data_IF_558800722802
#
_entry.id   IF_558800722802
#
_cell.length_a   1.000
_cell.length_b   1.000
_cell.length_c   1.000
_cell.angle_alpha   90.00
_cell.angle_beta   90.00
_cell.angle_gamma   90.00
#
_symmetry.space_group_name_H-M   'P 1'
#
loop_
_entity.id
_entity.type
_entity.pdbx_description
1 polymer ?
#
# COMPACT_ATOMS: atom_id res chain seq x y z
N UNK A 1 -11.54 -12.57 -4.19
CA UNK A 1 -11.00 -11.19 -3.88
C UNK A 1 -12.23 -10.16 -3.42
N UNK A 2 -12.43 -9.48 -2.61
CA UNK A 2 -12.82 -8.32 -2.34
C UNK A 2 -12.62 -7.04 -3.00
N UNK A 3 -13.49 -6.55 -4.31
CA UNK A 3 -13.13 -5.85 -4.58
C UNK A 3 -12.98 -4.27 -3.52
N UNK A 4 -12.26 -3.29 -3.99
CA UNK A 4 -12.03 -2.27 -3.04
C UNK A 4 -13.37 -1.64 -3.99
N UNK A 5 -13.76 -0.70 -3.11
CA UNK A 5 -14.82 0.22 -3.49
C UNK A 5 -14.73 1.11 -4.66
N UNK A 6 -15.34 1.68 -5.47
CA UNK A 6 -14.89 2.83 -6.21
C UNK A 6 -14.86 4.15 -5.40
N UNK A 7 -14.22 4.57 -5.97
CA UNK A 7 -13.19 5.66 -4.88
C UNK A 7 -11.93 6.56 -4.53
N UNK A 8 -11.38 7.33 -4.52
CA UNK A 8 -10.38 8.12 -4.03
C UNK A 8 -9.55 7.24 -2.93
N UNK A 9 -8.05 6.87 -3.52
CA UNK A 9 -7.26 6.17 -2.33
C UNK A 9 -5.96 6.90 -2.18
N UNK A 10 -5.63 6.91 -0.67
CA UNK A 10 -4.22 7.22 -0.59
C UNK A 10 -2.96 6.75 -1.30
N UNK A 11 -2.13 7.74 -1.97
CA UNK A 11 -0.71 7.38 -2.31
C UNK A 11 0.39 8.41 -1.89
N UNK A 12 1.02 8.32 -1.20
CA UNK A 12 2.14 9.22 -0.50
C UNK A 12 1.17 10.43 0.35
N UNK A 13 0.92 11.31 -0.64
CA UNK A 13 0.52 12.79 -0.20
C UNK A 13 -1.24 13.34 -0.94
N UNK A 14 -1.21 12.13 -1.60
CA UNK A 14 -1.93 12.69 -2.60
C UNK A 14 -3.44 11.25 -2.81
N UNK A 15 -4.52 12.18 -2.95
CA UNK A 15 -5.77 10.88 -3.27
C UNK A 15 -5.68 10.82 -4.56
N UNK A 16 -6.33 9.87 -5.58
CA UNK A 16 -6.11 8.88 -6.89
C UNK A 16 -7.41 8.49 -6.58
N UNK A 17 -8.15 8.26 -7.74
CA UNK A 17 -8.89 7.69 -8.28
C UNK A 17 -8.62 6.47 -8.24
N UNK A 18 -9.66 5.39 -8.12
CA UNK A 18 -9.33 3.52 -8.08
C UNK A 18 -8.96 3.37 -9.63
N UNK A 19 -9.71 3.98 -10.21
CA UNK A 19 -9.60 3.59 -11.87
C UNK A 19 -7.55 4.31 -12.49
N UNK A 20 -7.39 5.27 -11.89
CA UNK A 20 -5.86 5.38 -11.73
C UNK A 20 -4.79 4.68 -11.20
N UNK A 21 -5.66 3.98 -10.13
CA UNK A 21 -4.57 3.61 -9.42
C UNK A 21 -4.35 1.94 -9.91
N UNK A 22 -3.54 0.96 -9.32
CA UNK A 22 -3.35 -0.45 -9.35
C UNK A 22 -3.05 -1.23 -8.58
N UNK A 23 -3.15 -2.32 -8.22
CA UNK A 23 -2.46 -2.79 -7.08
C UNK A 23 -1.47 -4.20 -7.48
N UNK A 24 -0.39 -3.66 -7.11
CA UNK A 24 1.09 -4.28 -7.14
C UNK A 24 1.68 -5.15 -6.35
N UNK A 25 2.14 -6.57 -6.34
CA UNK A 25 3.11 -6.57 -5.30
C UNK A 25 4.19 -5.88 -4.82
N UNK A 26 4.11 -5.80 -3.34
CA UNK A 26 4.98 -5.19 -3.00
C UNK A 26 6.78 -5.57 -2.71
N UNK A 27 7.41 -4.47 -3.39
CA UNK A 27 9.24 -4.79 -3.34
C UNK A 27 9.01 -5.24 -2.05
N UNK A 28 10.21 -6.26 -1.81
CA UNK A 28 10.31 -6.88 -0.52
C UNK A 28 10.93 -5.93 0.79
N UNK A 29 11.61 -4.68 0.17
CA UNK A 29 12.27 -3.67 0.89
C UNK A 29 11.13 -3.04 1.41
N UNK A 30 10.25 -2.78 0.44
CA UNK A 30 8.83 -1.68 1.06
C UNK A 30 7.74 -2.80 2.21
N UNK A 31 7.84 -4.13 1.79
CA UNK A 31 7.38 -4.79 2.56
C UNK A 31 7.81 -4.75 3.78
N UNK A 32 9.22 -4.44 3.93
CA UNK A 32 10.00 -4.74 5.54
C UNK A 32 9.55 -3.33 5.74
N UNK A 33 9.52 -2.28 4.98
CA UNK A 33 9.11 -0.89 5.66
C UNK A 33 8.05 -0.90 6.25
N UNK A 34 6.36 -1.37 5.49
CA UNK A 34 5.47 -1.47 5.68
C UNK A 34 4.86 -2.15 7.50
N UNK A 35 5.50 -3.44 7.62
CA UNK A 35 5.83 -3.81 8.79
C UNK A 35 6.32 -3.50 9.80
N UNK A 36 7.36 -2.44 9.55
CA UNK A 36 8.25 -1.23 10.53
C UNK A 36 6.58 -0.46 10.84
N UNK A 37 6.44 0.12 9.83
CA UNK A 37 5.66 1.57 9.95
C UNK A 37 4.45 1.12 10.88
N UNK A 38 4.07 -0.40 10.10
CA UNK A 38 2.73 -0.76 11.02
C UNK A 38 2.77 -1.03 12.55
N UNK A 39 4.06 -1.53 12.91
CA UNK A 39 4.11 -2.20 14.77
C UNK A 39 4.60 -0.35 15.12
N UNK A 40 5.30 0.29 14.26
CA UNK A 40 5.81 1.77 14.98
C UNK A 40 4.21 2.37 15.30
N UNK A 41 3.17 2.19 14.58
CA UNK A 41 1.93 2.72 14.68
C UNK A 41 0.85 1.95 15.05
N UNK A 42 1.50 1.28 16.29
CA UNK A 42 0.31 0.03 16.59
C UNK A 42 -0.60 -0.73 16.12
N UNK A 43 -0.02 -0.32 14.62
CA UNK A 43 -1.20 -1.27 13.70
C UNK A 43 -0.88 -2.86 13.66
N UNK A 44 -1.94 -3.66 13.46
CA UNK A 44 -1.81 -5.12 12.70
C UNK A 44 -2.46 -4.71 10.90
N UNK A 45 -1.16 -5.72 10.16
CA UNK A 45 -1.69 -5.96 8.76
C UNK A 45 -2.21 -6.95 8.61
N UNK A 46 -3.79 -7.18 8.86
CA UNK A 46 -4.48 -8.54 9.00
C UNK A 46 -4.83 -8.72 7.58
N UNK A 47 -4.93 -10.13 7.41
CA UNK A 47 -5.16 -11.18 6.50
C UNK A 47 -6.33 -10.49 5.63
N UNK A 48 -6.15 -10.84 4.37
CA UNK A 48 -7.72 -10.07 3.75
C UNK A 48 -8.46 -8.60 3.83
N UNK A 49 -7.92 -8.07 4.73
CA UNK A 49 -8.14 -6.90 4.90
C UNK A 49 -6.97 -5.66 4.69
N UNK A 50 -7.77 -4.48 3.62
CA UNK A 50 -6.98 -3.57 2.98
C UNK A 50 -6.68 -2.71 4.24
N UNK A 51 -5.53 -2.48 4.67
CA UNK A 51 -5.40 -1.12 5.74
C UNK A 51 -4.54 0.10 4.84
N UNK A 52 -4.86 1.04 5.25
CA UNK A 52 -4.50 2.31 4.82
C UNK A 52 -3.32 2.55 6.13
N UNK A 53 -2.44 2.49 5.88
CA UNK A 53 -0.66 2.54 6.26
C UNK A 53 -0.17 4.07 5.94
N UNK A 54 0.28 4.66 7.08
CA UNK A 54 0.68 5.74 7.14
C UNK A 54 2.57 5.30 7.25
N UNK A 55 3.36 5.75 6.43
CA UNK A 55 4.92 5.69 6.45
C UNK A 55 5.61 7.15 6.99
N UNK A 56 6.31 6.85 8.22
CA UNK A 56 7.05 8.02 8.51
C UNK A 56 8.24 7.51 7.96
N UNK A 57 9.32 8.03 6.96
CA UNK A 57 10.70 7.82 6.39
C UNK A 57 11.14 8.87 5.52
N UNK A 58 12.51 9.04 5.77
CA UNK A 58 13.27 10.45 5.39
C UNK A 58 13.05 10.31 3.68
N UNK A 59 12.88 8.92 3.10
CA UNK A 59 12.65 8.87 1.70
C UNK A 59 11.15 9.29 1.23
N UNK A 60 10.23 9.54 2.35
CA UNK A 60 8.92 9.69 2.07
C UNK A 60 8.56 11.19 2.37
N UNK A 61 7.29 12.03 2.39
CA UNK A 61 7.13 12.97 3.53
C UNK A 61 6.55 12.54 4.58
N UNK A 62 6.36 14.02 5.34
CA UNK A 62 5.82 13.18 7.06
C UNK A 62 4.21 12.33 6.96
N UNK A 63 3.69 12.49 5.83
CA UNK A 63 2.10 11.93 6.40
C UNK A 63 2.00 11.11 4.76
N UNK A 64 3.20 10.38 4.19
CA UNK A 64 2.61 9.33 3.36
C UNK A 64 2.03 8.12 3.42
N UNK A 65 0.80 8.09 3.37
CA UNK A 65 -0.18 7.05 3.45
C UNK A 65 -0.17 6.22 1.97
N UNK A 66 -0.50 4.82 2.55
CA UNK A 66 -0.42 3.97 1.69
C UNK A 66 -1.62 2.95 1.79
N UNK A 67 -2.33 2.53 0.78
CA UNK A 67 -3.47 0.92 1.08
C UNK A 67 -2.38 -0.33 0.46
N UNK A 68 -2.20 -0.78 1.71
CA UNK A 68 -1.80 -2.32 1.96
C UNK A 68 -2.98 -3.25 1.74
N UNK A 69 -2.49 -4.04 0.74
CA UNK A 69 -3.41 -5.17 1.13
C UNK A 69 -3.01 -6.95 0.81
N UNK A 70 -3.04 -7.44 1.95
CA UNK A 70 -2.45 -8.76 2.74
C UNK A 70 -3.39 -10.12 2.24
N UNK A 71 -3.12 -10.78 0.59
CA UNK A 71 -4.90 -11.69 0.75
C UNK A 71 -3.80 -13.01 1.41
N UNK A 72 -5.29 -13.80 1.78
CA UNK A 72 -5.23 -15.05 2.40
C UNK A 72 -4.51 -15.80 1.45
N UNK A 73 -3.21 -16.52 1.55
CA UNK A 73 -2.84 -17.56 1.06
C UNK A 73 -1.70 -16.97 -0.39
N UNK A 74 -0.83 -15.53 -0.15
CA UNK A 74 0.08 -15.57 -0.41
C UNK A 74 1.15 -14.85 0.54
N UNK A 75 2.30 -15.34 0.15
CA UNK A 75 3.35 -14.77 1.48
C UNK A 75 3.24 -13.37 1.36
N UNK A 76 3.53 -12.28 -0.11
CA UNK A 76 3.52 -11.63 -0.68
C UNK A 76 2.65 -10.41 -0.18
N UNK A 77 2.66 -9.05 0.40
CA UNK A 77 1.95 -8.05 0.44
C UNK A 77 1.76 -7.34 -0.83
N UNK A 78 0.79 -6.40 -0.80
CA UNK A 78 0.23 -6.00 -1.90
C UNK A 78 -0.03 -4.51 -1.95
N UNK A 79 0.76 -3.28 -2.53
CA UNK A 79 0.25 -2.21 -2.81
C UNK A 79 -0.48 -1.38 -3.68
N UNK A 80 -1.12 -0.29 -2.91
CA UNK A 80 -1.56 0.41 -4.36
C UNK A 80 -1.00 1.51 -5.06
N UNK A 81 -0.64 1.39 -5.90
CA UNK A 81 0.06 2.30 -6.70
C UNK A 81 -0.33 3.63 -7.24
N UNK A 82 -0.23 4.89 -8.14
CA UNK A 82 -1.06 4.81 -9.53
C UNK A 82 -0.08 4.31 -10.38
N UNK A 83 -0.80 3.82 -11.70
CA UNK A 83 -0.73 3.27 -12.77
C UNK A 83 0.92 3.73 -13.80
N UNK A 84 0.55 5.35 -13.53
CA UNK A 84 1.88 5.55 -14.05
C UNK A 84 3.02 5.32 -12.91
N UNK A 85 3.18 5.39 -11.90
CA UNK A 85 4.69 4.58 -10.99
C UNK A 85 4.81 2.92 -11.17
N UNK A 86 3.84 2.70 -11.80
CA UNK A 86 4.30 1.04 -12.57
C UNK A 86 5.33 0.58 -13.83
N UNK A 87 5.77 1.59 -13.43
CA UNK A 87 7.40 1.38 -14.32
C UNK A 87 7.94 0.26 -13.85
N UNK A 88 8.20 -1.27 -13.82
CA UNK A 88 8.62 -1.96 -13.56
C UNK A 88 8.33 -2.84 -13.59
N UNK A 89 8.44 -3.74 -14.67
CA UNK A 89 7.91 -4.98 -14.90
C UNK A 89 8.31 -4.93 -16.32
N UNK A 90 9.51 -5.37 -16.53
CA UNK A 90 10.56 -5.65 -17.85
C UNK A 90 11.05 -6.94 -17.37
#
# INVERSE_FOLDING_TARGET
MKKLPDGDYPFIDQMLPLSEMTMVEAPLELEQLFRRQAAANGMEIIRDEPVHLRCRAEQFPDDATFLIYWPSGEERMHMLIPTSQVTGRG
#
